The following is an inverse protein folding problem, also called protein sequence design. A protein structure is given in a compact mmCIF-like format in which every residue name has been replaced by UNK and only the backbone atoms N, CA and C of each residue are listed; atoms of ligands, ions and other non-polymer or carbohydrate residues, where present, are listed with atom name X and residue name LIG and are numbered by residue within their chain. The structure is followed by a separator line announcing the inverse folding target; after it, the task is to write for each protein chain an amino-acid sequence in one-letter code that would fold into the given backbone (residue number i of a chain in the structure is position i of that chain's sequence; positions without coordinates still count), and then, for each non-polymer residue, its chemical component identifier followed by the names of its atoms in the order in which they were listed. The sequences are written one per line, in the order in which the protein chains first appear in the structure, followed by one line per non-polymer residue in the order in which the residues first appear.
data_IF_903363377583
#
_entry.id   IF_903363377583
#
_cell.length_a   1.000
_cell.length_b   1.000
_cell.length_c   1.000
_cell.angle_alpha   90.00
_cell.angle_beta   90.00
_cell.angle_gamma   90.00
#
_symmetry.space_group_name_H-M   'P 1'
#
loop_
_entity.id
_entity.type
_entity.pdbx_description
1 polymer ?
#
# COMPACT_ATOMS: atom_id res chain seq x y z
N UNK A 1 -11.56 18.58 -34.11
CA UNK A 1 -11.71 19.79 -33.17
C UNK A 1 -12.19 19.80 -31.74
N UNK A 2 -11.61 18.95 -30.98
CA UNK A 2 -12.66 19.48 -29.28
C UNK A 2 -11.87 20.37 -28.77
N UNK A 3 -13.39 21.47 -28.84
CA UNK A 3 -13.21 23.01 -28.23
C UNK A 3 -12.45 22.38 -26.41
N UNK A 4 -11.63 22.86 -26.23
CA UNK A 4 -10.76 23.20 -25.28
C UNK A 4 -11.51 23.81 -24.47
N UNK A 5 -12.57 23.06 -23.54
CA UNK A 5 -13.37 24.16 -22.70
C UNK A 5 -12.99 24.54 -21.74
N UNK A 6 -12.90 25.95 -21.38
CA UNK A 6 -12.36 26.71 -20.60
C UNK A 6 -12.73 26.71 -19.18
N UNK A 7 -11.27 26.49 -17.92
CA UNK A 7 -11.31 26.25 -17.04
C UNK A 7 -12.74 26.95 -16.40
N UNK A 8 -13.01 28.24 -16.40
CA UNK A 8 -14.33 28.81 -16.21
C UNK A 8 -15.70 28.39 -16.09
N UNK A 9 -15.88 27.23 -17.46
CA UNK A 9 -17.23 27.12 -17.70
C UNK A 9 -16.81 25.14 -17.12
N UNK A 10 -16.23 24.70 -17.12
CA UNK A 10 -15.61 23.85 -15.76
C UNK A 10 -16.27 23.97 -14.65
N UNK A 11 -15.68 25.43 -14.09
CA UNK A 11 -15.90 25.45 -12.99
C UNK A 11 -17.59 25.67 -12.39
N UNK A 12 -18.36 26.21 -13.48
CA UNK A 12 -19.80 26.67 -13.41
C UNK A 12 -20.38 24.91 -13.77
N UNK A 13 -19.73 23.94 -14.20
CA UNK A 13 -20.60 22.67 -14.66
C UNK A 13 -20.37 21.90 -13.42
N UNK A 14 -18.96 22.05 -12.57
CA UNK A 14 -18.76 21.52 -11.11
C UNK A 14 -20.29 22.45 -10.02
N UNK A 15 -19.91 23.66 -9.82
CA UNK A 15 -21.32 24.10 -8.86
C UNK A 15 -22.71 24.04 -9.51
N UNK A 16 -22.95 23.66 -10.79
CA UNK A 16 -23.87 22.98 -10.99
C UNK A 16 -24.41 21.30 -10.68
N UNK A 17 -23.43 20.97 -10.59
CA UNK A 17 -23.55 19.64 -10.46
C UNK A 17 -23.70 19.07 -8.74
N UNK A 18 -22.67 20.06 -8.21
CA UNK A 18 -22.90 19.57 -6.65
C UNK A 18 -24.24 20.72 -6.43
N UNK A 19 -25.30 21.47 -6.92
CA UNK A 19 -26.81 21.85 -6.36
C UNK A 19 -27.35 21.03 -7.26
N UNK A 20 -27.07 19.85 -8.01
CA UNK A 20 -28.00 18.80 -8.73
C UNK A 20 -27.64 17.38 -7.67
N UNK A 21 -27.06 17.72 -6.47
CA UNK A 21 -26.71 16.29 -5.26
C UNK A 21 -25.96 15.62 -6.22
N UNK A 22 -24.60 15.83 -7.46
CA UNK A 22 -23.75 15.18 -8.23
C UNK A 22 -22.66 15.33 -7.54
N UNK A 23 -21.98 14.78 -6.28
CA UNK A 23 -20.61 15.45 -5.60
C UNK A 23 -19.66 14.08 -6.99
N UNK A 24 -19.49 13.55 -7.60
CA UNK A 24 -18.98 12.66 -8.56
C UNK A 24 -18.51 13.81 -10.14
N UNK A 25 -19.58 13.83 -10.27
CA UNK A 25 -19.42 15.20 -11.41
C UNK A 25 -19.20 16.28 -11.46
N UNK A 26 -19.02 16.91 -10.07
CA UNK A 26 -18.65 18.06 -9.43
C UNK A 26 -17.06 17.88 -9.30
N UNK A 27 -16.64 16.89 -8.79
CA UNK A 27 -15.23 16.40 -8.56
C UNK A 27 -14.46 16.33 -9.76
N UNK A 28 -15.00 15.66 -10.65
CA UNK A 28 -14.35 15.76 -12.02
C UNK A 28 -14.16 16.98 -13.00
N UNK A 29 -15.11 17.47 -12.98
CA UNK A 29 -15.02 19.11 -13.32
C UNK A 29 -14.43 20.09 -12.57
N UNK A 30 -14.63 20.30 -11.31
CA UNK A 30 -13.42 20.96 -10.24
C UNK A 30 -12.02 20.49 -10.69
N UNK A 31 -11.70 19.06 -10.86
CA UNK A 31 -10.24 18.90 -11.21
C UNK A 31 -9.88 19.19 -12.87
N UNK A 32 -10.96 19.24 -13.56
CA UNK A 32 -10.61 19.58 -15.16
C UNK A 32 -10.76 21.58 -14.98
N UNK A 33 -10.97 21.86 -14.16
CA UNK A 33 -11.04 23.58 -13.78
C UNK A 33 -9.65 24.24 -14.02
N UNK A 34 -8.93 22.93 -13.47
CA UNK A 34 -7.37 23.00 -12.94
C UNK A 34 -6.73 24.27 -11.92
N UNK A 35 -6.05 25.33 -11.93
CA UNK A 35 -5.76 26.57 -11.19
C UNK A 35 -7.34 27.95 -11.15
N UNK A 36 -8.45 27.37 -12.53
CA UNK A 36 -9.78 28.27 -11.96
C UNK A 36 -10.52 28.08 -10.78
N UNK A 37 -10.19 26.52 -9.88
CA UNK A 37 -10.70 26.36 -8.80
C UNK A 37 -9.46 26.14 -7.63
N UNK A 38 -9.88 27.14 -6.85
CA UNK A 38 -8.86 27.69 -5.27
C UNK A 38 -8.63 25.84 -4.76
N UNK A 39 -7.71 24.95 -4.85
CA UNK A 39 -7.22 23.67 -4.69
C UNK A 39 -8.14 23.45 -3.16
N UNK A 40 -7.33 24.09 -2.08
CA UNK A 40 -8.08 23.84 -0.61
C UNK A 40 -9.42 23.73 -0.20
N UNK A 41 -9.91 25.39 -0.78
CA UNK A 41 -11.25 25.43 -0.75
C UNK A 41 -12.11 23.83 -1.26
N UNK A 42 -12.04 23.31 -2.51
CA UNK A 42 -12.76 22.44 -3.04
C UNK A 42 -12.67 21.09 -2.24
N UNK A 43 -11.44 20.84 -1.69
CA UNK A 43 -10.98 19.52 -1.42
C UNK A 43 -11.32 19.66 0.13
N UNK A 44 -11.30 20.64 1.04
CA UNK A 44 -12.59 21.21 2.14
C UNK A 44 -13.57 21.25 1.87
N UNK A 45 -14.55 21.87 0.88
CA UNK A 45 -15.99 21.51 0.36
C UNK A 45 -16.12 19.74 0.73
N UNK A 46 -15.61 19.33 -0.37
CA UNK A 46 -15.91 17.63 -0.53
C UNK A 46 -15.58 17.42 1.35
N UNK A 47 -14.63 17.47 1.58
CA UNK A 47 -14.26 16.89 3.61
C UNK A 47 -15.36 17.47 4.18
N UNK A 48 -15.76 18.77 4.52
CA UNK A 48 -16.79 19.03 5.00
C UNK A 48 -18.08 18.73 4.79
N UNK A 49 -18.33 17.60 3.68
CA UNK A 49 -19.84 16.98 3.51
C UNK A 49 -19.68 15.67 3.72
N UNK A 50 -18.63 15.11 3.85
CA UNK A 50 -18.12 13.97 4.26
C UNK A 50 -18.58 13.18 3.14
N UNK A 51 -18.20 13.94 1.53
CA UNK A 51 -18.03 13.11 0.76
C UNK A 51 -16.70 12.62 0.15
N UNK A 52 -16.13 11.76 0.66
CA UNK A 52 -14.97 11.30 0.62
C UNK A 52 -15.25 10.32 -1.10
N UNK A 53 -15.51 10.14 -1.65
CA UNK A 53 -15.60 9.48 -2.60
C UNK A 53 -15.06 10.46 -3.97
N UNK A 54 -15.55 11.43 -3.69
CA UNK A 54 -15.58 13.06 -4.82
C UNK A 54 -14.15 13.61 -4.33
N UNK A 55 -13.93 13.55 -3.06
CA UNK A 55 -12.66 13.92 -2.73
C UNK A 55 -11.46 13.09 -3.24
N UNK A 56 -11.79 11.60 -2.94
CA UNK A 56 -10.80 10.94 -3.50
C UNK A 56 -10.66 11.15 -4.90
N UNK A 57 -11.60 11.27 -5.92
CA UNK A 57 -11.78 11.41 -7.25
C UNK A 57 -11.03 12.50 -7.50
N UNK A 58 -11.08 13.71 -7.02
CA UNK A 58 -10.80 14.96 -6.99
C UNK A 58 -8.72 14.80 -6.85
N UNK A 59 -8.57 14.43 -5.79
CA UNK A 59 -7.09 14.22 -5.37
C UNK A 59 -6.53 13.43 -6.43
N UNK A 60 -7.16 12.32 -6.83
CA UNK A 60 -6.56 11.80 -7.95
C UNK A 60 -6.47 12.23 -9.15
N UNK A 61 -7.14 12.96 -9.77
CA UNK A 61 -7.29 13.63 -11.31
C UNK A 61 -6.24 15.08 -10.57
N UNK A 62 -5.64 14.63 -9.37
CA UNK A 62 -4.88 16.44 -9.15
C UNK A 62 -3.67 15.62 -9.37
N UNK A 63 -3.58 14.52 -8.56
CA UNK A 63 -2.19 13.96 -8.66
C UNK A 63 -1.90 13.44 -10.03
N UNK A 64 -2.60 12.83 -10.56
CA UNK A 64 -2.42 12.47 -12.01
C UNK A 64 -1.91 13.67 -13.40
N UNK A 65 -2.67 15.40 -12.77
CA UNK A 65 -2.33 15.91 -13.84
C UNK A 65 -0.95 16.72 -13.19
N UNK A 66 -0.21 16.49 -11.86
CA UNK A 66 0.95 16.90 -11.28
C UNK A 66 2.58 16.24 -11.91
N UNK A 67 2.89 17.27 -12.41
CA UNK A 67 4.46 16.35 -12.86
C UNK A 67 5.44 16.24 -11.69
N UNK A 68 6.14 15.37 -11.37
CA UNK A 68 6.68 14.97 -10.63
C UNK A 68 7.90 15.47 -10.23
N UNK A 69 8.39 16.02 -11.14
CA UNK A 69 9.65 16.41 -11.22
C UNK A 69 9.79 18.10 -11.48
N UNK A 70 8.90 18.66 -11.58
CA UNK A 70 8.46 20.32 -10.70
C UNK A 70 7.88 20.53 -9.97
N UNK A 71 6.96 19.97 -9.50
CA UNK A 71 5.98 19.69 -8.01
C UNK A 71 6.11 18.62 -7.27
N UNK A 72 7.26 18.38 -6.81
CA UNK A 72 7.76 16.88 -5.90
C UNK A 72 6.96 16.93 -4.60
N UNK A 73 6.97 18.12 -4.20
CA UNK A 73 6.03 18.48 -3.19
C UNK A 73 4.86 18.20 -2.62
N UNK A 74 4.14 18.64 -3.81
CA UNK A 74 2.73 18.32 -4.35
C UNK A 74 2.39 17.15 -4.44
N UNK A 75 2.91 16.62 -5.54
CA UNK A 75 2.68 15.37 -5.27
C UNK A 75 2.72 14.24 -4.21
N UNK A 76 4.13 14.56 -3.27
CA UNK A 76 3.64 13.42 -1.75
C UNK A 76 3.13 14.08 -0.92
N UNK A 77 2.36 15.34 -1.41
CA UNK A 77 1.49 15.78 -0.17
C UNK A 77 -0.38 14.74 -0.95
N UNK A 78 -0.41 15.12 -1.90
CA UNK A 78 -1.63 14.67 -2.87
C UNK A 78 -1.51 13.23 -2.84
N UNK A 79 -0.56 12.33 -2.38
CA UNK A 79 -0.37 11.02 -2.77
C UNK A 79 -0.47 10.75 -1.06
N UNK A 80 0.08 11.35 -0.15
CA UNK A 80 -0.05 10.93 1.42
C UNK A 80 -1.60 11.46 1.65
N UNK A 81 -2.30 12.27 1.22
CA UNK A 81 -3.76 12.27 1.58
C UNK A 81 -4.43 11.23 1.32
N UNK A 82 -4.42 10.73 0.04
CA UNK A 82 -4.70 9.58 -0.89
C UNK A 82 -4.71 8.44 -0.31
N UNK A 83 -3.74 8.03 0.54
CA UNK A 83 -3.41 7.04 1.18
C UNK A 83 -4.48 6.90 2.79
N UNK A 84 -4.18 8.21 3.10
CA UNK A 84 -5.04 8.15 4.33
C UNK A 84 -6.61 8.21 4.10
N UNK A 85 -7.18 8.55 2.86
CA UNK A 85 -8.55 8.17 2.63
C UNK A 85 -8.57 6.61 2.07
N UNK A 86 -7.55 6.24 1.79
CA UNK A 86 -7.79 4.74 1.26
C UNK A 86 -7.47 3.65 2.96
N UNK A 87 -6.99 4.01 3.55
CA UNK A 87 -6.87 3.85 4.72
C UNK A 87 -8.34 3.93 6.09
N UNK A 88 -8.97 5.14 5.77
CA UNK A 88 -10.45 5.34 6.21
C UNK A 88 -11.24 4.52 5.66
N UNK A 89 -11.07 4.56 4.43
CA UNK A 89 -12.04 3.29 3.79
C UNK A 89 -11.79 1.95 4.34
N UNK A 90 -10.48 1.36 4.54
CA UNK A 90 -10.46 0.20 4.71
C UNK A 90 -11.21 -0.04 6.04
N UNK A 91 -10.45 1.12 7.15
CA UNK A 91 -11.17 0.96 8.60
C UNK A 91 -12.52 0.91 8.89
N UNK A 92 -13.05 1.73 7.95
CA UNK A 92 -14.97 1.83 7.49
C UNK A 92 -15.46 0.91 7.70
N UNK A 93 -14.92 -0.11 6.80
CA UNK A 93 -15.57 -1.48 6.10
C UNK A 93 -15.81 -2.73 6.94
N UNK A 94 -17.02 -3.28 7.31
CA UNK A 94 -17.04 -3.94 7.63
C UNK A 94 -16.09 -5.60 7.36
N UNK A 95 -15.74 -5.64 8.57
CA UNK A 95 -14.68 -6.87 8.62
C UNK A 95 -15.20 -8.19 7.70
N UNK A 96 -14.32 -8.67 6.79
CA UNK A 96 -14.95 -10.48 6.14
C UNK A 96 -15.59 -9.40 4.85
N UNK A 97 -16.19 -8.57 4.80
CA UNK A 97 -17.29 -8.37 3.27
C UNK A 97 -16.69 -8.24 2.30
N UNK A 98 -17.19 -7.96 1.06
CA UNK A 98 -16.49 -7.75 -0.25
C UNK A 98 -16.02 -6.46 -0.06
N UNK A 99 -16.30 -5.66 0.62
CA UNK A 99 -16.58 -4.25 0.56
C UNK A 99 -14.92 -3.47 1.72
N UNK A 100 -14.91 -4.56 2.53
CA UNK A 100 -13.87 -4.72 2.95
C UNK A 100 -12.15 -5.49 2.16
N UNK A 101 -12.45 -5.83 1.32
CA UNK A 101 -11.48 -6.99 0.65
C UNK A 101 -11.54 -5.84 -0.70
N UNK A 102 -12.25 -5.39 -1.19
CA UNK A 102 -12.07 -4.41 -2.24
C UNK A 102 -11.15 -3.08 -1.68
N UNK A 103 -11.54 -2.52 -0.84
CA UNK A 103 -10.87 -1.33 0.09
C UNK A 103 -9.20 -1.61 0.09
N UNK A 104 -9.16 -3.29 0.77
CA UNK A 104 -7.66 -3.28 1.03
C UNK A 104 -7.07 -3.66 -0.40
N UNK A 105 -7.37 -4.12 -1.48
CA UNK A 105 -7.25 -3.95 -2.38
C UNK A 105 -6.86 -2.89 -3.37
N UNK A 106 -7.67 -1.93 -3.13
CA UNK A 106 -7.24 -0.45 -3.87
C UNK A 106 -6.03 0.37 -3.21
N UNK A 107 -6.03 0.15 -1.73
CA UNK A 107 -5.35 0.78 -1.23
C UNK A 107 -3.77 0.16 -1.18
N UNK A 108 -3.29 -1.48 -1.74
CA UNK A 108 -2.66 -1.94 -2.18
C UNK A 108 -2.07 -1.73 -3.18
N UNK A 109 -2.98 -1.35 -4.35
CA UNK A 109 -2.53 -1.06 -5.81
C UNK A 109 -2.18 0.65 -5.75
N UNK A 110 -3.10 1.43 -5.23
CA UNK A 110 -2.67 2.75 -4.74
C UNK A 110 -0.90 3.15 -4.35
N UNK A 111 -0.75 2.24 -3.73
CA UNK A 111 0.28 1.93 -2.48
C UNK A 111 1.62 1.36 -3.86
N UNK A 112 1.33 0.55 -4.27
CA UNK A 112 2.56 0.42 -5.55
C UNK A 112 2.12 0.95 -6.71
N UNK A 113 1.39 2.06 -7.08
CA UNK A 113 1.37 2.67 -8.42
C UNK A 113 2.56 3.75 -7.42
N UNK A 114 1.88 4.28 -6.88
CA UNK A 114 2.59 5.47 -6.43
C UNK A 114 3.76 5.89 -5.13
N UNK A 115 4.06 4.54 -4.45
CA UNK A 115 5.51 4.18 -3.69
C UNK A 115 6.43 5.08 -3.51
N UNK A 116 6.94 5.45 -4.75
CA UNK A 116 7.98 6.52 -4.75
C UNK A 116 8.21 7.71 -4.41
N UNK A 117 6.63 8.11 -4.53
CA UNK A 117 5.69 9.69 -4.46
C UNK A 117 5.44 9.56 -2.81
N UNK A 118 5.46 8.54 -2.00
CA UNK A 118 5.10 8.29 -0.38
C UNK A 118 5.99 8.27 0.58
N UNK A 119 5.85 9.44 1.22
CA UNK A 119 7.07 9.51 2.18
C UNK A 119 6.86 8.12 3.24
N UNK A 120 7.92 7.57 3.09
CA UNK A 120 8.32 6.17 4.15
C UNK A 120 7.67 6.28 5.16
N UNK A 121 8.24 6.99 6.55
CA UNK A 121 8.14 7.75 7.54
C UNK A 121 7.08 7.70 7.83
N UNK A 122 6.21 8.53 7.24
CA UNK A 122 4.46 8.74 7.49
C UNK A 122 3.61 7.56 6.88
N UNK A 123 3.73 7.23 5.65
CA UNK A 123 3.25 6.31 5.45
C UNK A 123 3.36 5.10 6.88
N UNK A 124 4.28 4.47 6.78
CA UNK A 124 4.66 3.45 7.68
C UNK A 124 3.90 3.51 9.17
N UNK A 125 3.82 4.94 9.79
CA UNK A 125 3.18 5.34 11.08
C UNK A 125 1.80 5.36 11.19
N UNK A 126 1.22 5.97 9.49
CA UNK A 126 -0.06 5.67 9.48
C UNK A 126 -0.70 4.50 9.55
N UNK A 127 -0.10 3.25 8.75
CA UNK A 127 -0.46 2.16 8.64
C UNK A 127 -0.46 1.23 9.89
N UNK A 128 0.75 1.58 10.88
CA UNK A 128 0.80 0.89 11.69
C UNK A 128 0.04 1.53 12.77
N UNK A 129 -0.40 2.69 13.22
CA UNK A 129 -1.31 3.38 13.87
C UNK A 129 -2.79 2.74 13.98
N UNK A 130 -3.31 2.79 12.54
CA UNK A 130 -4.72 1.75 12.06
C UNK A 130 -4.36 0.35 12.45
N UNK A 131 -3.14 -0.49 12.71
CA UNK A 131 -2.96 -1.97 12.90
C UNK A 131 -2.93 -2.27 11.41
N UNK A 132 -3.04 -1.57 10.23
CA UNK A 132 -3.17 -2.28 8.90
C UNK A 132 -1.37 -2.84 8.95
N UNK A 133 -0.90 -4.21 9.53
CA UNK A 133 0.30 -4.65 9.45
C UNK A 133 0.29 -5.20 8.32
N UNK A 134 -0.67 -6.00 7.20
CA UNK A 134 -0.26 -6.82 5.82
C UNK A 134 -0.46 -5.95 5.17
N UNK A 135 -0.69 -5.08 5.31
CA UNK A 135 -1.06 -3.92 4.20
C UNK A 135 0.51 -3.00 4.07
N UNK A 136 1.08 -2.95 5.45
CA UNK A 136 2.50 -2.53 6.13
C UNK A 136 3.27 -3.03 5.18
N UNK A 137 3.77 -4.10 5.87
CA UNK A 137 4.31 -5.41 5.13
C UNK A 137 3.99 -5.42 3.72
N UNK A 138 2.68 -5.05 2.90
CA UNK A 138 3.30 -5.42 1.43
C UNK A 138 4.10 -3.70 0.76
N UNK A 139 3.39 -2.16 2.04
CA UNK A 139 4.10 -1.21 1.27
C UNK A 139 5.75 -1.41 1.44
N UNK A 140 6.55 -2.64 3.03
CA UNK A 140 7.71 -2.24 2.70
C UNK A 140 8.30 -2.89 1.71
N UNK A 141 7.40 -3.99 1.11
CA UNK A 141 7.94 -5.22 -0.32
C UNK A 141 7.97 -4.41 -1.56
N UNK A 142 7.26 -3.38 -1.43
CA UNK A 142 7.24 -2.71 -2.29
C UNK A 142 8.37 -1.35 -2.18
N UNK A 143 8.60 -1.14 -1.16
CA UNK A 143 9.38 0.39 -0.58
C UNK A 143 11.22 -0.72 -1.07
N UNK A 144 11.17 -1.51 -1.01
CA UNK A 144 12.44 -2.91 -0.94
C UNK A 144 12.91 -3.10 0.20
N UNK A 145 12.22 -2.55 1.47
CA UNK A 145 12.51 -2.92 2.79
C UNK A 145 12.21 -4.09 2.82
N UNK A 146 12.20 -5.43 2.37
CA UNK A 146 12.15 -6.56 2.61
C UNK A 146 12.22 -7.24 4.05
N UNK A 147 13.36 -7.07 4.11
CA UNK A 147 13.80 -7.51 5.63
C UNK A 147 13.17 -7.20 6.61
N UNK A 148 12.82 -5.73 6.76
CA UNK A 148 11.76 -5.08 7.46
C UNK A 148 10.37 -5.82 7.62
N UNK A 149 10.02 -6.14 6.28
CA UNK A 149 8.48 -6.33 5.94
C UNK A 149 8.61 -8.00 6.56
N UNK A 150 9.34 -8.73 6.46
CA UNK A 150 9.86 -10.43 7.04
C UNK A 150 9.73 -10.23 8.36
N UNK A 151 10.64 -9.09 8.79
CA UNK A 151 10.10 -9.07 10.57
C UNK A 151 9.27 -8.75 11.45
N UNK A 152 8.70 -7.57 10.39
CA UNK A 152 7.12 -7.66 10.96
C UNK A 152 6.08 -8.78 10.70
N UNK A 153 5.82 -9.39 9.43
CA UNK A 153 5.59 -10.78 9.21
C UNK A 153 5.92 -11.62 10.54
N UNK A 154 6.57 -11.75 10.65
CA UNK A 154 6.81 -12.86 11.95
C UNK A 154 6.75 -12.35 13.69
N UNK A 155 6.71 -10.97 13.98
CA UNK A 155 6.12 -10.53 14.81
C UNK A 155 4.72 -10.75 15.21
N UNK A 156 3.91 -10.54 14.23
CA UNK A 156 2.60 -11.09 14.04
C UNK A 156 2.22 -12.29 13.90
N UNK A 157 3.15 -12.91 13.59
CA UNK A 157 2.40 -15.00 13.48
C UNK A 157 2.25 -15.03 11.89
N UNK A 158 2.17 -13.71 10.98
CA UNK A 158 1.95 -14.73 8.97
C UNK A 158 3.01 -14.85 8.83
N UNK A 159 3.80 -16.60 9.05
CA UNK A 159 4.31 -17.42 8.46
C UNK A 159 4.19 -17.33 6.81
N UNK A 160 2.51 -17.88 6.84
CA UNK A 160 2.14 -18.07 5.59
C UNK A 160 2.99 -16.82 4.20
N UNK A 161 3.00 -15.74 4.68
CA UNK A 161 3.49 -14.68 4.07
C UNK A 161 4.85 -14.50 4.57
N UNK A 162 5.24 -14.60 5.34
CA UNK A 162 7.08 -14.63 5.45
C UNK A 162 7.72 -15.94 4.30
N UNK A 163 6.88 -17.12 4.02
CA UNK A 163 7.49 -17.80 2.86
C UNK A 163 6.87 -17.46 2.31
N UNK A 164 5.96 -16.94 1.66
CA UNK A 164 5.66 -16.29 0.30
C UNK A 164 6.62 -14.89 -0.09
N UNK A 165 7.15 -14.05 0.70
CA UNK A 165 7.88 -12.80 0.65
C UNK A 165 9.27 -13.80 0.14
N UNK A 166 9.59 -15.05 0.76
CA UNK A 166 10.96 -15.61 0.38
C UNK A 166 11.14 -15.80 -0.82
N UNK A 167 10.21 -16.57 -0.93
CA UNK A 167 9.61 -17.43 -2.41
C UNK A 167 9.60 -16.44 -3.64
N UNK A 168 8.84 -15.45 -3.57
CA UNK A 168 8.80 -14.45 -4.55
C UNK A 168 9.97 -13.85 -4.76
N UNK A 169 10.55 -12.75 -3.78
CA UNK A 169 11.89 -11.77 -3.42
C UNK A 169 12.93 -12.15 -4.29
N UNK A 170 13.47 -12.36 -5.32
CA UNK A 170 14.45 -12.31 -5.51
C UNK A 170 15.54 -11.83 -4.77
N UNK A 171 15.43 -10.65 -3.87
CA UNK A 171 16.41 -9.50 -3.43
C UNK A 171 16.56 -10.10 -2.03
N UNK A 172 16.18 -11.19 -1.58
CA UNK A 172 16.41 -12.09 -0.07
C UNK A 172 17.81 -12.80 -0.69
N UNK A 173 18.89 -12.19 0.22
CA UNK A 173 20.07 -13.26 0.01
C UNK A 173 19.45 -14.40 0.52
N UNK A 174 20.52 -15.79 0.42
CA UNK A 174 20.60 -17.03 1.29
C UNK A 174 20.90 -17.10 3.02
N UNK A 175 21.73 -15.80 3.00
CA UNK A 175 22.09 -15.44 4.95
C UNK A 175 20.90 -15.00 5.74
N UNK A 176 19.96 -14.21 4.89
CA UNK A 176 19.06 -13.71 5.14
C UNK A 176 17.45 -14.77 5.47
N UNK A 177 17.57 -15.75 4.38
CA UNK A 177 16.69 -16.93 4.59
C UNK A 177 17.56 -17.80 5.43
N UNK A 178 18.69 -18.00 5.79
CA UNK A 178 18.91 -19.01 7.36
C UNK A 178 18.67 -18.03 8.46
N UNK A 179 18.94 -17.10 8.57
CA UNK A 179 18.50 -16.34 9.70
C UNK A 179 16.96 -16.33 10.04
N UNK A 180 16.06 -16.59 8.92
CA UNK A 180 14.70 -16.07 9.13
C UNK A 180 13.58 -17.09 9.10
N UNK A 181 14.23 -18.64 8.49
CA UNK A 181 13.62 -19.94 8.98
C UNK A 181 13.51 -20.78 9.91
N UNK A 182 14.53 -20.58 11.24
CA UNK A 182 14.72 -21.04 12.02
C UNK A 182 13.56 -20.22 13.03
N UNK A 183 13.10 -18.76 13.17
CA UNK A 183 12.32 -18.16 13.65
C UNK A 183 10.82 -18.66 12.98
N UNK A 184 10.28 -18.69 11.42
CA UNK A 184 9.14 -19.09 11.32
C UNK A 184 9.09 -20.62 11.50
N UNK A 185 9.86 -21.65 11.58
CA UNK A 185 10.04 -22.70 12.19
C UNK A 185 9.60 -23.29 13.22
N UNK A 186 9.95 -22.09 14.39
CA UNK A 186 9.64 -22.50 15.91
C UNK A 186 7.83 -21.54 16.01
N UNK A 187 7.73 -20.62 14.64
CA UNK A 187 6.17 -20.12 15.07
C UNK A 187 5.52 -21.04 14.63
N UNK A 188 5.44 -21.49 12.95
CA UNK A 188 4.71 -22.74 12.05
C UNK A 188 5.69 -23.60 12.01
N UNK A 189 5.67 -25.00 12.90
CA UNK A 189 6.47 -25.85 12.14
C UNK A 189 6.22 -26.55 10.91
N UNK A 190 4.73 -26.61 10.41
CA UNK A 190 4.05 -27.39 9.72
C UNK A 190 3.97 -26.77 8.21
N UNK A 191 3.84 -25.21 8.16
CA UNK A 191 4.07 -24.39 7.10
C UNK A 191 5.76 -23.97 6.64
N UNK A 192 5.91 -24.24 7.87
CA UNK A 192 7.65 -24.00 7.06
C UNK A 192 8.45 -25.69 6.75
N UNK A 193 8.23 -26.44 7.32
CA UNK A 193 8.28 -27.74 6.97
C UNK A 193 8.20 -27.89 5.04
N UNK A 194 6.76 -27.65 4.78
CA UNK A 194 6.30 -27.78 3.55
C UNK A 194 6.95 -26.61 2.72
N UNK A 195 7.69 -25.65 2.89
CA UNK A 195 8.63 -24.65 2.76
C UNK A 195 10.14 -25.65 2.11
N UNK A 196 10.41 -26.09 3.37
CA UNK A 196 11.65 -26.36 3.35
C UNK A 196 12.41 -27.74 2.22
N UNK A 197 10.88 -28.24 1.62
CA UNK A 197 10.92 -29.53 0.99
C UNK A 197 10.68 -28.93 -0.38
N UNK A 198 10.49 -27.33 -0.77
CA UNK A 198 10.53 -26.92 -2.00
C UNK A 198 11.64 -26.46 -2.49
N UNK A 199 11.39 -27.26 -3.84
CA UNK A 199 12.74 -27.03 -5.20
C UNK A 199 13.03 -25.75 -5.11
N UNK A 200 12.15 -24.32 -4.90
CA UNK A 200 12.67 -23.35 -5.18
C UNK A 200 13.74 -22.52 -3.73
N UNK A 201 13.39 -23.16 -2.59
CA UNK A 201 14.45 -22.52 -1.60
C UNK A 201 15.59 -23.26 -1.92
N UNK A 202 15.62 -24.44 -2.44
CA UNK A 202 17.08 -25.83 -2.71
C UNK A 202 17.66 -25.33 -3.59
N UNK A 203 17.18 -24.21 -4.51
CA UNK A 203 17.82 -23.34 -6.04
C UNK A 203 18.04 -22.13 -4.96
N UNK A 204 17.42 -21.58 -4.76
CA UNK A 204 18.21 -20.48 -3.74
C UNK A 204 19.61 -20.05 -2.88
N UNK A 205 18.95 -21.75 -1.91
CA UNK A 205 20.42 -21.41 -1.12
C UNK A 205 21.38 -21.80 -1.60
N UNK A 206 21.37 -22.97 -2.12
CA UNK A 206 22.66 -23.76 -2.66
C UNK A 206 23.10 -25.15 -1.29
N UNK A 207 24.04 -25.48 -1.65
CA UNK A 207 24.06 -27.03 -0.86
C UNK A 207 24.79 -26.88 0.60
N UNK A 208 25.73 -25.47 0.78
CA UNK A 208 26.37 -25.20 1.66
C UNK A 208 25.31 -24.56 2.99
N UNK A 209 24.45 -23.68 2.49
CA UNK A 209 23.36 -22.82 3.20
C UNK A 209 22.63 -23.64 3.49
N UNK A 210 22.31 -25.14 2.92
CA UNK A 210 21.00 -25.95 3.14
C UNK A 210 21.86 -26.58 4.29
N UNK A 211 23.05 -27.15 4.46
CA UNK A 211 23.25 -27.81 5.52
C UNK A 211 23.45 -26.88 7.07
N UNK A 212 23.72 -25.66 6.51
CA UNK A 212 23.56 -24.91 7.82
C UNK A 212 22.66 -24.43 8.24
N UNK A 213 21.54 -24.05 7.48
CA UNK A 213 20.16 -23.95 8.00
C UNK A 213 19.60 -25.42 8.68
N UNK A 214 19.81 -26.81 8.50
CA UNK A 214 18.86 -27.91 9.15
C UNK A 214 19.85 -28.11 10.01
N UNK A 215 21.06 -27.70 10.36
CA UNK A 215 21.77 -27.93 11.64
C UNK A 215 21.16 -26.50 12.75
N UNK A 216 21.36 -25.20 12.12
CA UNK A 216 20.06 -24.69 12.89
C UNK A 216 18.89 -24.70 13.56
N UNK A 217 17.53 -25.19 12.48
CA UNK A 217 16.71 -25.51 13.06
C UNK A 217 16.78 -26.86 14.03
N UNK A 218 17.69 -27.70 13.44
CA UNK A 218 17.83 -28.89 14.43
C UNK A 218 18.49 -28.55 15.90
N UNK A 219 19.06 -27.93 16.09
CA UNK A 219 19.87 -27.46 17.71
C UNK A 219 18.95 -26.35 17.78
N UNK A 220 18.00 -25.33 17.22
CA UNK A 220 17.01 -24.88 18.06
C UNK A 220 15.88 -25.61 18.95
N UNK A 221 15.30 -26.79 17.90
CA UNK A 221 14.52 -27.99 18.32
C UNK A 221 15.03 -28.52 20.11
N UNK A 222 16.37 -28.86 20.09
CA UNK A 222 16.91 -29.54 21.17
C UNK A 222 17.13 -28.38 21.98
N UNK A 223 17.47 -27.68 21.88
CA UNK A 223 17.20 -26.70 22.66
C UNK A 223 15.89 -26.02 23.57
N UNK A 224 15.02 -26.51 23.78
CA UNK A 224 13.99 -26.58 24.03
C UNK A 224 13.52 -27.37 25.51
#
# INVERSE_FOLDING_TARGET
MEEEVDGATHLRRAEDALRAGDPMSAAAHYAAAGDAAPFEATALGFLDKGQDDALALYLRSRLDAADPTREPETVTKLAAWLVDLHVSRVCGAESGTVAAQNATKDLRLFIAAHWSSLDIVATRNLLEEYRLFDDLAHFLETAGAVRESVDLRLTIGDVAGVLRTLRQNNKVSPEDIEQVLPRAFRTDPIETSFFLRSRTLVAKLGGEHLVSLVSKIAIGILSE
#
